data_IF_052627880875
#
_entry.id   IF_052627880875
#
_cell.length_a   1.000
_cell.length_b   1.000
_cell.length_c   1.000
_cell.angle_alpha   90.00
_cell.angle_beta   90.00
_cell.angle_gamma   90.00
#
_symmetry.space_group_name_H-M   'P 1'
#
loop_
_entity.id
_entity.type
_entity.pdbx_description
1 polymer ?
#
# COMPACT_ATOMS: atom_id res chain seq x y z
N UNK A 1 18.83 47.68 -32.31
CA UNK A 1 18.96 47.16 -30.82
C UNK A 1 17.51 46.20 -30.45
N UNK A 2 17.43 44.61 -31.26
CA UNK A 2 16.25 44.50 -31.06
C UNK A 2 16.38 42.91 -31.15
N UNK A 3 17.54 42.30 -30.01
CA UNK A 3 17.96 40.91 -29.75
C UNK A 3 18.78 40.21 -28.63
N UNK A 4 18.11 41.67 -27.94
CA UNK A 4 18.56 40.52 -26.35
C UNK A 4 17.56 40.32 -25.30
N UNK A 5 16.13 40.42 -25.65
CA UNK A 5 15.11 40.08 -24.72
C UNK A 5 14.29 38.17 -24.88
N UNK A 6 15.09 37.72 -25.60
CA UNK A 6 14.94 36.52 -26.20
C UNK A 6 15.53 35.35 -24.75
N UNK A 7 16.28 35.61 -24.98
CA UNK A 7 17.06 34.28 -23.93
C UNK A 7 16.80 34.44 -22.65
N UNK A 8 16.09 35.25 -21.91
CA UNK A 8 16.17 35.38 -20.35
C UNK A 8 14.80 34.68 -19.60
N UNK A 9 14.05 34.20 -20.41
CA UNK A 9 12.62 33.56 -20.46
C UNK A 9 12.87 32.49 -20.67
N UNK A 10 14.08 31.34 -20.69
CA UNK A 10 14.47 29.71 -21.04
C UNK A 10 15.50 29.14 -19.71
N UNK A 11 16.05 30.30 -18.78
CA UNK A 11 16.72 29.59 -17.89
C UNK A 11 16.42 28.87 -16.45
N UNK A 12 14.77 30.09 -16.13
CA UNK A 12 14.29 29.31 -15.03
C UNK A 12 13.00 28.26 -15.68
N UNK A 13 13.54 28.17 -16.79
CA UNK A 13 12.22 26.71 -17.08
C UNK A 13 13.17 25.64 -17.59
N UNK A 14 14.80 25.80 -17.33
CA UNK A 14 15.89 24.86 -17.76
C UNK A 14 16.14 24.69 -16.20
N UNK A 15 16.28 25.45 -15.40
CA UNK A 15 16.43 24.71 -13.97
C UNK A 15 15.27 24.48 -13.62
N UNK A 16 14.56 24.62 -13.95
CA UNK A 16 13.13 23.68 -13.21
C UNK A 16 12.80 22.51 -13.77
N UNK A 17 13.13 22.05 -14.84
CA UNK A 17 13.41 20.98 -15.49
C UNK A 17 14.09 20.40 -15.20
N UNK A 18 15.75 20.65 -14.90
CA UNK A 18 16.86 19.71 -14.42
C UNK A 18 17.13 19.95 -12.76
N UNK A 19 16.14 20.70 -12.03
CA UNK A 19 15.76 20.10 -10.66
C UNK A 19 14.27 19.27 -10.57
N UNK A 20 13.48 19.41 -11.56
CA UNK A 20 12.78 17.69 -11.66
C UNK A 20 13.22 16.42 -12.09
N UNK A 21 13.99 16.47 -12.82
CA UNK A 21 14.78 15.45 -12.96
C UNK A 21 15.66 15.02 -12.43
N UNK A 22 16.58 15.54 -11.74
CA UNK A 22 17.29 15.56 -10.26
C UNK A 22 17.00 14.87 -9.48
N UNK A 23 15.60 15.56 -8.96
CA UNK A 23 14.25 14.90 -8.28
C UNK A 23 13.11 13.27 -8.33
N UNK A 24 13.36 13.40 -9.55
CA UNK A 24 13.13 12.25 -10.31
C UNK A 24 14.13 11.01 -10.46
N UNK A 25 15.39 11.15 -10.50
CA UNK A 25 16.36 10.65 -10.14
C UNK A 25 17.13 10.09 -9.07
N UNK A 26 16.26 11.05 -7.75
CA UNK A 26 16.84 10.73 -6.84
C UNK A 26 15.28 9.91 -6.02
N UNK A 27 15.00 9.32 -6.42
CA UNK A 27 14.54 7.96 -5.54
C UNK A 27 15.62 7.26 -4.92
N UNK A 28 15.83 7.98 -4.07
CA UNK A 28 16.82 7.36 -3.16
C UNK A 28 16.78 6.23 -2.80
N UNK A 29 17.39 5.16 -2.69
CA UNK A 29 17.42 3.72 -2.87
C UNK A 29 17.10 3.92 -1.37
N UNK A 30 15.81 3.26 -1.01
CA UNK A 30 15.49 3.55 0.22
C UNK A 30 16.28 2.63 0.89
N UNK A 31 17.21 3.00 2.47
CA UNK A 31 18.03 2.01 3.32
C UNK A 31 17.10 1.86 4.19
N UNK A 32 16.63 0.58 4.14
CA UNK A 32 15.88 -0.29 5.84
C UNK A 32 16.36 0.31 6.58
N UNK A 33 15.60 0.58 7.97
CA UNK A 33 15.99 1.42 8.76
C UNK A 33 16.32 -0.16 9.63
N UNK A 34 16.99 -0.04 10.79
CA UNK A 34 17.45 -0.90 11.42
C UNK A 34 17.15 -0.77 12.94
N UNK A 35 16.86 -2.03 13.40
CA UNK A 35 16.31 -2.19 14.73
C UNK A 35 17.66 -1.92 16.16
N UNK A 36 17.33 -1.12 17.05
CA UNK A 36 18.15 -1.10 17.55
C UNK A 36 19.19 -2.26 17.92
N UNK A 37 18.43 -3.19 18.63
CA UNK A 37 18.71 -4.73 18.64
C UNK A 37 18.26 -5.88 18.03
N UNK A 38 18.60 -7.06 17.72
CA UNK A 38 18.64 -8.19 17.19
C UNK A 38 18.32 -7.76 15.85
N UNK A 39 17.08 -8.53 15.13
CA UNK A 39 16.48 -8.76 13.57
C UNK A 39 15.21 -7.96 13.36
N UNK A 40 15.11 -6.99 14.10
CA UNK A 40 13.82 -6.62 13.85
C UNK A 40 13.45 -5.97 12.38
N UNK A 41 12.34 -6.27 11.74
CA UNK A 41 12.17 -5.98 9.96
C UNK A 41 11.48 -4.63 10.05
N UNK A 42 11.87 -4.17 9.11
CA UNK A 42 11.51 -2.31 8.46
C UNK A 42 10.33 -3.32 7.45
N UNK A 43 8.98 -2.61 7.92
CA UNK A 43 7.82 -2.71 7.39
C UNK A 43 7.56 -2.45 6.26
N UNK A 44 7.92 -1.18 5.57
CA UNK A 44 8.53 -0.42 4.50
C UNK A 44 8.52 -1.32 3.31
N UNK A 45 9.83 -2.66 3.63
CA UNK A 45 10.23 -3.69 3.07
C UNK A 45 9.72 -4.55 2.74
N UNK A 46 8.78 -4.93 1.92
CA UNK A 46 8.03 -6.18 1.57
C UNK A 46 9.07 -7.12 1.00
N UNK A 47 9.29 -8.28 1.59
CA UNK A 47 9.82 -9.25 0.66
C UNK A 47 8.92 -10.76 0.40
N UNK A 48 8.44 -10.43 -0.83
CA UNK A 48 7.13 -11.39 -1.58
C UNK A 48 7.39 -12.65 -1.39
N UNK A 49 7.11 -13.88 -0.68
CA UNK A 49 7.23 -15.26 -0.53
C UNK A 49 7.29 -15.84 -2.17
N UNK A 50 7.90 -17.01 -2.17
CA UNK A 50 8.13 -17.73 -3.59
C UNK A 50 6.34 -18.14 -3.90
N UNK A 51 5.55 -18.52 -2.85
CA UNK A 51 4.22 -18.29 -3.03
C UNK A 51 3.62 -17.07 -3.58
N UNK A 52 3.76 -16.17 -3.15
CA UNK A 52 3.06 -14.68 -2.98
C UNK A 52 3.64 -14.49 -4.75
N UNK A 53 4.61 -14.71 -5.03
CA UNK A 53 5.01 -14.21 -6.38
C UNK A 53 4.55 -15.34 -7.44
N UNK A 54 4.31 -16.45 -7.16
CA UNK A 54 3.77 -17.46 -8.10
C UNK A 54 2.49 -17.04 -8.44
N UNK A 55 1.45 -16.52 -7.32
CA UNK A 55 0.26 -16.51 -7.16
C UNK A 55 -0.02 -15.54 -8.05
N UNK A 56 0.61 -14.02 -8.03
CA UNK A 56 0.66 -12.71 -8.75
C UNK A 56 1.09 -13.13 -9.84
N UNK A 57 2.47 -14.14 -9.99
CA UNK A 57 2.44 -14.24 -11.81
C UNK A 57 1.63 -14.72 -12.56
N UNK A 58 0.83 -15.61 -11.84
CA UNK A 58 -0.27 -16.41 -12.51
C UNK A 58 -1.65 -15.55 -12.84
N UNK A 59 -1.85 -14.85 -12.23
CA UNK A 59 -3.42 -13.80 -11.61
C UNK A 59 -2.81 -12.81 -12.89
N UNK A 60 -1.44 -12.16 -12.94
CA UNK A 60 -1.36 -11.33 -14.27
C UNK A 60 -0.93 -12.23 -15.63
N UNK A 61 -1.05 -13.05 -15.69
CA UNK A 61 -0.48 -14.02 -16.70
C UNK A 61 -1.57 -14.26 -17.56
N UNK A 62 -2.92 -15.05 -16.54
CA UNK A 62 -4.17 -15.25 -16.58
C UNK A 62 -5.15 -13.92 -17.52
N UNK A 63 -5.20 -13.01 -16.44
CA UNK A 63 -5.79 -11.54 -16.82
C UNK A 63 -5.38 -11.32 -18.47
N UNK A 64 -4.06 -11.25 -18.32
CA UNK A 64 -3.20 -10.72 -20.34
C UNK A 64 -3.78 -11.78 -21.27
N UNK A 65 -3.76 -13.04 -20.53
CA UNK A 65 -4.05 -13.91 -21.80
C UNK A 65 -5.67 -13.55 -21.94
N UNK A 66 -6.22 -14.11 -21.08
CA UNK A 66 -8.28 -13.71 -21.53
C UNK A 66 -8.03 -12.81 -21.93
N UNK A 67 -7.58 -11.44 -22.15
CA UNK A 67 -7.77 -9.98 -22.71
C UNK A 67 -7.61 -10.40 -23.76
N UNK A 68 -6.36 -10.47 -24.26
CA UNK A 68 -5.70 -10.96 -25.36
C UNK A 68 -6.71 -12.03 -26.50
N UNK A 69 -7.12 -13.05 -25.68
CA UNK A 69 -7.56 -14.28 -26.32
C UNK A 69 -8.99 -13.60 -26.53
N UNK A 70 -9.87 -12.82 -25.85
CA UNK A 70 -11.15 -12.44 -26.55
C UNK A 70 -10.73 -10.97 -27.52
N UNK A 71 -9.98 -10.54 -27.62
CA UNK A 71 -9.80 -9.38 -28.62
C UNK A 71 -9.39 -10.47 -30.30
N UNK A 72 -8.13 -10.88 -29.57
CA UNK A 72 -6.91 -11.19 -30.82
C UNK A 72 -7.52 -12.98 -31.44
N UNK A 73 -8.25 -13.94 -31.03
CA UNK A 73 -8.57 -15.15 -30.86
C UNK A 73 -7.47 -15.63 -31.53
N UNK A 74 -6.18 -15.55 -31.28
CA UNK A 74 -4.85 -15.64 -31.33
C UNK A 74 -4.38 -16.26 -30.13
N UNK A 75 -3.75 -17.90 -29.93
CA UNK A 75 -3.51 -18.32 -29.27
C UNK A 75 -2.03 -18.02 -28.40
N UNK A 76 -1.22 -17.78 -29.48
CA UNK A 76 0.27 -17.62 -29.41
C UNK A 76 0.69 -16.12 -29.00
N UNK A 77 -0.19 -15.52 -29.68
CA UNK A 77 -0.71 -14.08 -29.29
C UNK A 77 -1.17 -13.25 -27.69
N UNK A 78 -2.27 -14.35 -27.26
CA UNK A 78 -2.43 -14.51 -26.06
C UNK A 78 -1.59 -14.68 -24.98
N UNK A 79 -0.85 -15.87 -25.47
CA UNK A 79 0.60 -16.53 -24.67
C UNK A 79 1.45 -15.20 -24.38
N UNK A 80 2.20 -14.77 -25.71
CA UNK A 80 3.00 -13.66 -25.27
C UNK A 80 2.46 -12.83 -24.61
N UNK A 81 1.11 -12.19 -24.76
CA UNK A 81 0.79 -10.97 -24.19
C UNK A 81 0.61 -11.07 -22.70
N UNK A 82 0.40 -12.21 -22.05
CA UNK A 82 0.14 -12.76 -20.78
C UNK A 82 1.59 -13.02 -19.92
N UNK A 83 2.62 -13.22 -20.67
CA UNK A 83 3.84 -13.46 -20.35
C UNK A 83 4.14 -11.83 -20.27
N UNK A 84 4.00 -11.17 -21.07
CA UNK A 84 4.19 -9.57 -20.77
C UNK A 84 4.02 -8.46 -19.62
N UNK A 85 2.13 -9.14 -19.36
CA UNK A 85 1.53 -8.54 -18.20
C UNK A 85 1.61 -8.90 -17.30
N UNK A 86 2.38 -10.05 -16.85
CA UNK A 86 2.85 -10.98 -15.30
C UNK A 86 4.00 -9.89 -14.38
N UNK A 87 5.29 -9.03 -15.13
CA UNK A 87 5.93 -8.37 -15.17
C UNK A 87 4.75 -7.05 -13.72
N UNK A 88 4.21 -6.05 -14.46
CA UNK A 88 3.89 -5.60 -14.17
C UNK A 88 3.01 -5.77 -13.08
N UNK A 89 2.07 -6.63 -13.07
CA UNK A 89 1.27 -7.53 -11.95
C UNK A 89 1.71 -7.61 -10.60
N UNK A 90 2.89 -8.44 -10.86
CA UNK A 90 3.75 -8.73 -9.59
C UNK A 90 4.69 -7.45 -8.90
N UNK A 91 4.61 -6.48 -9.52
CA UNK A 91 4.98 -5.22 -9.16
C UNK A 91 3.54 -4.44 -8.11
N UNK A 92 2.24 -4.43 -8.84
CA UNK A 92 1.12 -3.92 -8.30
C UNK A 92 1.05 -4.51 -7.03
N UNK A 93 1.27 -6.07 -7.42
CA UNK A 93 0.76 -7.06 -6.69
C UNK A 93 1.65 -6.88 -5.15
N UNK A 94 2.31 -6.80 -5.05
CA UNK A 94 3.83 -6.90 -3.71
C UNK A 94 3.67 -5.48 -2.92
N UNK A 95 2.89 -4.32 -4.18
CA UNK A 95 2.53 -3.06 -3.54
C UNK A 95 1.12 -3.17 -2.78
N UNK A 96 0.05 -3.65 -3.42
CA UNK A 96 -1.06 -3.70 -2.65
C UNK A 96 -0.64 -4.57 -1.21
N UNK A 97 0.06 -6.08 -1.22
CA UNK A 97 0.24 -7.00 -0.14
C UNK A 97 1.06 -6.01 1.10
N UNK A 98 2.28 -5.29 0.41
CA UNK A 98 2.91 -4.26 1.50
C UNK A 98 1.72 -2.97 2.28
N UNK A 99 1.04 -2.88 1.60
CA UNK A 99 -0.03 -1.20 1.80
C UNK A 99 -0.92 -2.23 2.72
N UNK A 100 -1.90 -3.62 2.59
CA UNK A 100 -2.32 -4.83 3.30
C UNK A 100 -1.55 -4.71 4.59
N UNK A 101 -0.44 -5.14 4.87
CA UNK A 101 0.73 -5.37 5.90
C UNK A 101 0.29 -4.06 6.82
N UNK A 102 0.86 -3.05 6.38
CA UNK A 102 1.19 -1.88 7.57
C UNK A 102 -0.66 -1.57 7.86
N UNK A 103 -1.58 -1.52 6.86
CA UNK A 103 -2.83 -1.34 7.42
C UNK A 103 -3.17 -2.70 8.68
N UNK A 104 -2.55 -3.69 8.23
CA UNK A 104 -3.12 -4.41 9.43
C UNK A 104 -2.59 -4.12 10.58
N UNK A 105 -1.32 -3.93 10.43
CA UNK A 105 -0.08 -3.54 11.57
C UNK A 105 -1.01 -2.00 12.54
N UNK A 106 -1.41 -1.12 11.60
CA UNK A 106 -2.30 -0.17 12.24
C UNK A 106 -3.77 -0.54 13.54
N UNK A 107 -4.01 -1.79 12.72
CA UNK A 107 -5.44 -2.12 13.29
C UNK A 107 -4.80 -2.77 14.37
N UNK A 108 -3.85 -3.98 14.70
CA UNK A 108 -3.11 -4.47 15.73
C UNK A 108 -2.76 -3.49 16.44
N UNK A 109 -1.93 -2.44 16.10
CA UNK A 109 -1.33 -1.31 17.10
C UNK A 109 -2.70 -0.10 18.04
N UNK A 110 -3.72 0.12 17.13
CA UNK A 110 -4.98 -0.01 18.21
C UNK A 110 -5.51 -0.48 19.31
N UNK A 111 -5.46 -1.92 18.64
CA UNK A 111 -6.09 -2.44 19.70
C UNK A 111 -4.91 -3.03 21.01
N UNK A 112 -3.43 -3.17 20.24
CA UNK A 112 -2.72 -3.04 21.24
C UNK A 112 -3.16 -1.69 22.39
N UNK A 113 -3.32 -0.33 21.83
CA UNK A 113 -3.49 0.47 22.73
C UNK A 113 -4.57 0.53 23.83
N UNK A 114 -5.63 0.18 23.30
CA UNK A 114 -6.63 -0.75 24.27
C UNK A 114 -6.30 -1.26 25.09
N UNK A 115 -5.44 -2.69 25.21
CA UNK A 115 -4.77 -3.08 26.38
C UNK A 115 -3.84 -2.53 27.04
N UNK A 116 -3.28 -1.77 26.75
CA UNK A 116 -1.94 -0.79 27.34
C UNK A 116 -2.89 0.32 28.23
N UNK A 117 -4.21 1.16 27.39
CA UNK A 117 -5.09 1.66 28.37
C UNK A 117 -5.43 1.19 29.91
N UNK A 118 -6.25 -0.20 29.39
CA UNK A 118 -6.70 -1.02 30.10
C UNK A 118 -5.56 -1.25 31.70
N UNK A 119 -4.71 -1.43 31.21
CA UNK A 119 -3.14 -1.93 32.02
C UNK A 119 -2.90 -0.57 32.93
N UNK A 120 -2.75 0.66 32.28
CA UNK A 120 -2.21 1.75 33.15
C UNK A 120 -3.59 2.32 33.83
N UNK A 121 -4.85 1.96 33.40
CA UNK A 121 -6.38 2.26 34.13
C UNK A 121 -6.05 1.19 35.35
N UNK A 122 -5.08 0.24 35.31
CA UNK A 122 -4.93 -0.69 36.86
C UNK A 122 -4.25 -0.23 37.29
N UNK A 123 -3.60 1.12 37.13
CA UNK A 123 -2.03 1.29 37.63
C UNK A 123 -0.75 0.71 37.79
N UNK A 124 -0.54 -0.13 36.66
CA UNK A 124 0.34 -1.20 36.05
C UNK A 124 1.41 -0.12 35.61
N UNK A 125 3.03 -0.31 36.03
CA UNK A 125 4.06 0.71 35.87
C UNK A 125 4.08 0.35 34.14
N UNK A 126 4.81 0.82 33.67
CA UNK A 126 4.93 0.84 31.89
C UNK A 126 5.40 -0.42 31.29
N UNK A 127 6.76 -1.01 32.18
CA UNK A 127 6.66 -2.60 32.12
C UNK A 127 5.98 -4.03 32.05
N UNK A 128 5.25 -3.47 33.17
CA UNK A 128 3.41 -4.65 33.70
C UNK A 128 2.67 -4.38 32.52
N UNK A 129 2.42 -3.21 31.77
CA UNK A 129 1.67 -2.60 30.84
C UNK A 129 1.98 -3.09 29.66
N UNK A 130 3.04 -3.12 29.06
CA UNK A 130 3.48 -3.54 27.58
C UNK A 130 3.67 -5.12 27.73
N UNK A 131 3.63 -5.78 28.98
CA UNK A 131 3.78 -6.98 29.22
C UNK A 131 2.24 -7.90 28.78
N UNK A 132 1.24 -6.93 29.56
CA UNK A 132 0.34 -7.67 29.23
C UNK A 132 -0.27 -7.50 27.89
N UNK A 133 -0.02 -6.24 27.35
CA UNK A 133 -0.40 -5.92 25.66
C UNK A 133 0.22 -6.93 25.32
N UNK A 134 1.75 -7.47 25.48
CA UNK A 134 1.86 -8.53 24.77
C UNK A 134 1.15 -9.88 24.79
N UNK A 135 1.07 -10.21 25.97
CA UNK A 135 -0.18 -11.38 26.23
C UNK A 135 -1.54 -11.19 25.82
N UNK A 136 -2.11 -10.08 25.76
CA UNK A 136 -3.13 -10.21 25.09
C UNK A 136 -2.69 -10.00 23.23
N UNK A 137 -2.11 -9.09 23.10
CA UNK A 137 -1.58 -9.31 21.81
C UNK A 137 -1.66 -11.04 20.68
N UNK A 138 -0.84 -12.03 21.56
CA UNK A 138 -0.71 -12.76 21.91
C UNK A 138 -2.20 -13.67 21.33
N UNK A 139 -2.90 -13.28 22.35
CA UNK A 139 -3.70 -14.26 22.35
C UNK A 139 -4.96 -13.90 21.39
N UNK A 140 -5.06 -12.75 20.84
CA UNK A 140 -5.86 -12.14 19.66
C UNK A 140 -5.48 -12.44 18.40
N UNK A 141 -4.10 -12.23 18.08
CA UNK A 141 -3.90 -12.34 16.81
C UNK A 141 -2.78 -13.52 16.67
N UNK A 142 -2.20 -13.87 17.44
CA UNK A 142 -1.50 -15.21 17.49
C UNK A 142 0.32 -14.85 17.63
N UNK A 143 1.28 -15.72 18.18
CA UNK A 143 2.26 -15.64 18.00
C UNK A 143 2.99 -15.26 16.50
N UNK A 144 3.17 -15.11 15.63
CA UNK A 144 3.50 -14.73 14.36
C UNK A 144 2.97 -13.17 14.05
N UNK A 145 1.95 -12.68 14.66
CA UNK A 145 1.55 -11.23 14.14
C UNK A 145 2.53 -10.25 14.70
N UNK A 146 2.19 -9.48 13.38
CA UNK A 146 3.52 -8.19 13.15
C UNK A 146 4.00 -7.14 14.83
N UNK A 147 2.72 -7.15 15.10
CA UNK A 147 2.71 -6.22 16.72
C UNK A 147 3.19 -7.28 17.89
N UNK A 148 2.79 -8.56 17.98
CA UNK A 148 3.11 -9.91 18.76
C UNK A 148 5.03 -9.54 19.02
N UNK A 149 5.52 -9.60 17.39
CA UNK A 149 7.09 -9.78 17.65
C UNK A 149 7.34 -8.34 18.31
N UNK A 150 7.03 -6.75 17.81
CA UNK A 150 7.41 -5.65 18.21
C UNK A 150 7.21 -5.63 19.73
N UNK A 151 5.99 -6.28 20.12
CA UNK A 151 5.91 -6.20 21.42
C UNK A 151 7.02 -6.64 22.21
N UNK A 152 7.29 -8.16 21.54
CA UNK A 152 8.60 -9.29 22.27
C UNK A 152 9.90 -8.69 22.36
N UNK A 153 9.99 -7.88 21.03
CA UNK A 153 11.31 -6.74 21.35
C UNK A 153 11.28 -5.38 22.04
N UNK A 154 9.95 -4.87 22.43
CA UNK A 154 10.02 -3.39 23.54
C UNK A 154 10.18 -4.63 24.71
N UNK A 155 9.06 -5.48 25.11
CA UNK A 155 9.49 -6.13 26.22
C UNK A 155 10.67 -6.29 26.86
N UNK A 156 11.51 -7.41 25.97
CA UNK A 156 12.96 -7.81 25.67
C UNK A 156 13.67 -6.51 25.95
N UNK A 157 13.93 -5.36 25.70
CA UNK A 157 14.65 -3.97 25.55
C UNK A 157 14.06 -3.58 27.19
N UNK A 158 12.86 -3.54 27.68
CA UNK A 158 12.73 -3.07 28.65
C UNK A 158 13.87 -3.74 29.88
N UNK A 159 13.34 -5.30 29.56
CA UNK A 159 13.95 -5.73 31.16
C UNK A 159 15.57 -6.04 30.83
N UNK A 160 16.09 -5.70 29.62
CA UNK A 160 17.86 -5.16 29.57
C UNK A 160 17.87 -3.55 29.92
N UNK A 161 17.23 -3.43 30.32
CA UNK A 161 17.31 -1.59 30.97
C UNK A 161 17.30 -0.94 30.03
N UNK A 162 16.88 -0.49 28.92
CA UNK A 162 16.23 -0.07 27.80
C UNK A 162 15.50 1.18 28.16
N UNK A 163 15.83 2.54 27.47
CA UNK A 163 14.30 3.81 28.04
C UNK A 163 13.16 2.68 26.71
N UNK A 164 11.93 3.23 27.12
CA UNK A 164 11.00 2.70 26.42
C UNK A 164 10.83 3.98 25.16
N UNK A 165 11.21 4.87 25.32
CA UNK A 165 11.21 6.08 24.05
C UNK A 165 12.14 5.79 23.09
N UNK A 166 13.27 4.95 23.27
CA UNK A 166 14.18 4.71 22.56
C UNK A 166 13.53 3.36 21.71
N UNK A 167 12.86 2.39 22.35
CA UNK A 167 12.16 1.32 21.88
C UNK A 167 10.98 1.85 21.23
N UNK A 168 10.07 2.60 21.38
CA UNK A 168 8.68 3.30 20.92
C UNK A 168 8.95 3.99 19.21
N UNK A 169 9.98 4.45 18.95
CA UNK A 169 10.82 5.83 18.17
C UNK A 169 11.54 5.05 17.71
N UNK A 170 12.15 3.52 17.71
CA UNK A 170 12.64 3.15 17.13
C UNK A 170 11.80 1.96 16.02
N UNK A 171 10.84 1.10 16.94
CA UNK A 171 9.12 1.01 15.68
C UNK A 171 8.45 1.50 15.15
N UNK A 172 8.27 2.98 15.70
CA UNK A 172 7.74 4.18 14.65
C UNK A 172 8.49 4.37 13.35
N UNK A 173 9.88 4.44 13.45
CA UNK A 173 10.57 4.38 12.16
C UNK A 173 10.66 3.67 11.14
N UNK A 174 10.62 2.01 11.85
CA UNK A 174 10.22 1.10 11.40
C UNK A 174 9.02 0.92 10.27
N UNK A 175 8.33 1.03 11.09
CA UNK A 175 6.60 0.99 10.87
C UNK A 175 5.94 1.86 9.47
N UNK A 176 7.07 2.98 9.93
CA UNK A 176 6.21 4.08 8.48
C UNK A 176 5.12 4.62 8.63
N UNK A 177 4.34 4.47 9.68
CA UNK A 177 3.02 4.72 10.63
C UNK A 177 2.84 6.53 10.67
N UNK A 178 2.30 6.97 10.71
CA UNK A 178 2.61 8.61 11.24
C UNK A 178 1.86 8.64 12.36
N UNK A 179 0.63 7.66 12.59
CA UNK A 179 -0.03 7.54 14.01
C UNK A 179 0.90 6.50 14.93
N UNK A 180 1.51 6.10 14.51
CA UNK A 180 2.75 5.53 15.81
C UNK A 180 3.82 6.25 15.89
N UNK A 181 4.36 7.20 14.90
CA UNK A 181 5.47 8.17 15.56
C UNK A 181 4.69 9.24 16.07
N UNK A 182 3.56 9.89 15.84
CA UNK A 182 2.78 10.57 16.78
C UNK A 182 2.66 10.23 17.98
N UNK A 183 2.17 8.79 18.39
CA UNK A 183 2.33 8.50 19.55
C UNK A 183 3.35 8.23 20.43
N UNK A 184 4.78 7.59 19.90
CA UNK A 184 5.93 7.64 20.52
C UNK A 184 6.73 8.90 20.98
N UNK A 185 6.30 9.96 20.05
CA UNK A 185 6.81 11.02 20.28
C UNK A 185 6.12 11.93 21.43
N UNK A 186 4.67 11.75 21.57
CA UNK A 186 3.50 12.46 22.49
C UNK A 186 3.72 11.16 23.72
N UNK A 187 4.32 9.92 23.65
CA UNK A 187 4.84 9.35 24.88
C UNK A 187 5.77 9.78 25.50
N UNK A 188 6.80 9.63 24.52
CA UNK A 188 8.57 10.42 24.90
C UNK A 188 7.90 11.60 25.70
N UNK A 189 7.19 12.45 25.14
CA UNK A 189 7.33 14.20 26.25
C UNK A 189 6.41 13.68 27.75
N UNK A 190 5.55 13.24 27.61
CA UNK A 190 4.59 12.28 29.02
C UNK A 190 5.50 11.56 30.00
N UNK A 191 6.63 10.66 29.09
CA UNK A 191 6.78 9.97 30.23
C UNK A 191 7.95 10.73 30.79
N UNK A 192 8.67 11.88 30.31
CA UNK A 192 9.90 12.52 30.79
C UNK A 192 9.17 13.71 31.68
N UNK A 193 8.00 14.40 31.47
CA UNK A 193 7.61 15.38 31.74
C UNK A 193 6.99 15.19 32.92
N UNK A 194 6.10 13.83 33.11
CA UNK A 194 5.46 13.17 34.36
C UNK A 194 3.97 13.64 34.04
N UNK A 195 3.62 13.18 32.38
CA UNK A 195 2.09 13.45 31.86
C UNK A 195 1.40 11.75 32.28
N UNK A 196 0.55 12.01 32.47
CA UNK A 196 -0.74 11.20 32.71
C UNK A 196 -0.78 10.12 31.38
N UNK A 197 0.07 9.29 31.27
CA UNK A 197 0.17 8.47 29.75
C UNK A 197 -0.54 7.34 29.61
N UNK A 198 -1.68 6.80 30.63
CA UNK A 198 -3.29 6.71 30.27
C UNK A 198 -4.03 7.64 29.72
N UNK A 199 -4.29 8.92 29.82
CA UNK A 199 -4.80 9.80 28.96
C UNK A 199 -3.74 9.62 27.31
N UNK A 200 -2.69 9.69 27.40
CA UNK A 200 -2.04 9.96 26.22
C UNK A 200 -2.66 8.31 25.03
N UNK A 201 -2.08 7.45 25.96
CA UNK A 201 -2.54 6.10 25.23
C UNK A 201 -4.65 6.24 24.85
N UNK A 202 -4.90 6.42 25.67
CA UNK A 202 -6.63 6.34 25.75
C UNK A 202 -7.04 7.67 24.57
N UNK A 203 -6.19 8.66 24.05
CA UNK A 203 -6.59 10.06 23.41
C UNK A 203 -6.33 9.43 22.22
N UNK A 204 -4.33 8.63 22.15
CA UNK A 204 -4.15 7.98 20.59
C UNK A 204 -4.75 7.12 19.72
N UNK A 205 -5.37 6.39 20.66
CA UNK A 205 -6.24 5.10 20.63
C UNK A 205 -7.64 5.72 19.85
N UNK A 206 -8.53 6.96 21.01
CA UNK A 206 -9.55 7.58 20.09
C UNK A 206 -9.50 8.34 18.77
N UNK A 207 -8.31 8.83 18.49
CA UNK A 207 -7.89 9.55 17.39
C UNK A 207 -7.79 8.32 15.91
N UNK A 208 -6.94 7.59 16.29
CA UNK A 208 -6.73 5.83 15.11
C UNK A 208 -7.78 5.66 15.32
N UNK A 209 -9.14 5.48 15.74
CA UNK A 209 -10.82 4.83 15.87
C UNK A 209 -11.39 5.70 15.05
N UNK A 210 -11.16 6.78 15.39
CA UNK A 210 -12.03 7.99 14.62
C UNK A 210 -11.67 7.89 12.96
N UNK A 211 -10.09 8.04 12.40
CA UNK A 211 -9.64 7.87 11.32
C UNK A 211 -9.76 6.55 10.28
N UNK A 212 -9.74 5.46 11.09
CA UNK A 212 -10.30 4.32 10.86
C UNK A 212 -11.51 4.31 10.35
N UNK A 213 -12.52 4.92 11.52
CA UNK A 213 -14.14 5.17 10.75
C UNK A 213 -14.28 6.07 9.99
N UNK A 214 -13.79 7.06 9.98
CA UNK A 214 -13.74 8.09 8.89
C UNK A 214 -13.12 7.16 7.42
N UNK A 215 -12.45 6.07 7.36
CA UNK A 215 -11.51 6.04 5.98
C UNK A 215 -12.37 4.57 5.90
N UNK A 216 -13.00 3.92 6.66
CA UNK A 216 -13.95 3.24 6.35
C UNK A 216 -15.22 3.80 5.51
N UNK A 217 -15.69 4.89 6.49
CA UNK A 217 -16.95 5.78 5.42
C UNK A 217 -16.88 6.14 4.02
N UNK A 218 -16.04 6.56 3.97
CA UNK A 218 -15.05 7.05 2.62
C UNK A 218 -14.88 6.01 1.51
N UNK A 219 -14.54 4.98 2.16
CA UNK A 219 -14.37 3.30 1.35
C UNK A 219 -15.57 3.48 0.89
N UNK A 220 -16.57 3.05 1.92
CA UNK A 220 -18.08 2.49 1.72
C UNK A 220 -18.20 3.78 0.66
N UNK A 221 -18.59 4.77 0.25
CA UNK A 221 -19.35 5.79 -0.39
C UNK A 221 -18.44 5.93 -1.69
N UNK A 222 -16.83 5.69 -1.60
CA UNK A 222 -16.02 5.33 -3.30
C UNK A 222 -16.65 3.77 -3.47
N UNK A 223 -17.21 3.07 -3.00
CA UNK A 223 -17.33 1.68 -2.99
C UNK A 223 -18.38 1.62 -4.54
N UNK A 224 -19.26 2.56 -4.75
CA UNK A 224 -20.36 2.06 -5.73
C UNK A 224 -19.77 3.16 -6.95
N UNK A 225 -19.05 3.82 -6.83
CA UNK A 225 -18.33 4.38 -8.00
C UNK A 225 -16.83 3.87 -8.81
N UNK A 226 -16.44 2.82 -7.93
CA UNK A 226 -15.54 2.11 -8.24
C UNK A 226 -16.36 0.85 -8.74
N UNK A 227 -17.01 -0.07 -8.40
CA UNK A 227 -18.06 -1.02 -8.96
C UNK A 227 -18.46 -0.48 -10.60
N UNK A 228 -19.58 0.50 -10.50
CA UNK A 228 -19.59 1.12 -11.69
C UNK A 228 -18.48 1.01 -12.79
N UNK A 229 -17.54 1.89 -12.14
CA UNK A 229 -16.24 2.01 -13.56
C UNK A 229 -15.52 0.50 -13.99
N UNK A 230 -15.57 -0.34 -12.36
CA UNK A 230 -15.33 -1.76 -13.07
C UNK A 230 -16.36 -2.50 -14.23
N UNK A 231 -17.59 -2.45 -13.71
CA UNK A 231 -18.40 -2.77 -14.57
C UNK A 231 -18.76 -2.37 -15.92
N UNK A 232 -18.39 -0.95 -15.95
CA UNK A 232 -18.35 0.00 -17.39
C UNK A 232 -17.12 -0.80 -17.93
N UNK A 233 -16.22 -0.84 -17.59
CA UNK A 233 -14.76 -1.72 -17.89
C UNK A 233 -15.12 -3.62 -18.36
N UNK A 234 -15.38 -3.80 -17.92
CA UNK A 234 -15.82 -5.22 -17.97
C UNK A 234 -17.15 -5.52 -19.44
N UNK A 235 -17.97 -4.76 -19.01
CA UNK A 235 -19.02 -4.87 -20.12
C UNK A 235 -18.99 -4.91 -21.59
N UNK A 236 -17.98 -4.20 -22.34
CA UNK A 236 -17.33 -4.21 -23.52
C UNK A 236 -16.58 -6.03 -23.94
N UNK A 237 -15.88 -6.47 -23.08
CA UNK A 237 -16.05 -7.86 -23.19
C UNK A 237 -16.81 -8.49 -23.50
N UNK A 238 -17.55 -8.46 -22.39
CA UNK A 238 -18.58 -9.72 -22.51
C UNK A 238 -19.67 -9.52 -23.36
N UNK A 239 -19.99 -7.92 -24.11
CA UNK A 239 -20.80 -8.08 -25.17
C UNK A 239 -19.70 -8.63 -26.53
N UNK A 240 -18.18 -8.67 -26.13
CA UNK A 240 -17.74 -9.03 -27.27
C UNK A 240 -17.50 -10.87 -27.19
N UNK A 241 -17.55 -11.56 -26.19
CA UNK A 241 -17.55 -12.63 -25.81
C UNK A 241 -19.36 -13.70 -26.35
N UNK A 242 -20.29 -12.49 -26.03
CA UNK A 242 -21.64 -12.93 -26.19
C UNK A 242 -21.47 -13.10 -27.79
N UNK A 243 -21.01 -11.82 -28.64
CA UNK A 243 -21.47 -11.73 -30.34
C UNK A 243 -20.29 -13.04 -30.53
N UNK A 244 -19.00 -13.05 -30.12
CA UNK A 244 -18.48 -14.34 -30.58
C UNK A 244 -19.07 -15.84 -30.66
N UNK A 245 -20.21 -16.05 -29.35
CA UNK A 245 -20.81 -16.92 -29.68
C UNK A 245 -21.98 -17.26 -30.78
N UNK A 246 -22.42 -16.09 -31.41
CA UNK A 246 -23.90 -16.22 -31.90
C UNK A 246 -23.31 -16.04 -33.40
N UNK A 247 -22.12 -17.03 -33.76
CA UNK A 247 -22.17 -17.36 -35.27
C UNK A 247 -21.08 -16.78 -35.93
N UNK A 248 -20.87 -17.12 -37.16
CA UNK A 248 -19.97 -16.43 -38.50
C UNK A 248 -19.64 -14.94 -38.29
N UNK A 249 -18.27 -15.22 -37.62
CA UNK A 249 -18.03 -13.46 -37.25
C UNK A 249 -16.39 -13.16 -38.29
N UNK A 250 -17.07 -13.87 -39.91
CA UNK A 250 -15.98 -12.87 -40.53
C UNK A 250 -15.33 -11.79 -40.26
N UNK A 251 -15.99 -11.20 -40.09
CA UNK A 251 -15.55 -9.60 -39.90
C UNK A 251 -14.83 -9.50 -38.90
N UNK A 252 -14.21 -10.33 -37.98
CA UNK A 252 -13.38 -10.32 -36.88
C UNK A 252 -12.03 -10.80 -37.62
N UNK A 253 -11.93 -11.36 -38.75
CA UNK A 253 -10.12 -11.69 -39.39
C UNK A 253 -9.49 -10.77 -38.79
N UNK A 254 -7.90 -11.24 -38.89
CA UNK A 254 -7.34 -10.86 -38.18
C UNK A 254 -6.43 -10.10 -39.36
N UNK A 255 -7.03 -9.62 -40.53
CA UNK A 255 -6.29 -8.71 -41.42
C UNK A 255 -5.14 -7.49 -41.00
N UNK A 256 -4.28 -7.60 -41.28
CA UNK A 256 -3.67 -6.53 -40.80
C UNK A 256 -4.56 -5.32 -39.97
N UNK A 257 -5.38 -4.29 -41.41
CA UNK A 257 -5.99 -3.48 -41.03
C UNK A 257 -6.65 -3.91 -39.53
N UNK A 258 -7.40 -4.75 -39.38
CA UNK A 258 -8.28 -5.08 -37.84
C UNK A 258 -7.63 -5.08 -36.99
N UNK A 259 -6.06 -6.14 -36.92
CA UNK A 259 -5.12 -5.90 -35.82
C UNK A 259 -4.80 -4.67 -35.37
N UNK A 260 -4.77 -3.74 -36.45
CA UNK A 260 -4.03 -2.08 -35.64
C UNK A 260 -5.42 -1.95 -35.14
N UNK A 261 -6.85 -1.67 -35.84
CA UNK A 261 -7.69 -0.97 -35.12
C UNK A 261 -7.77 -1.81 -33.69
N UNK A 262 -7.88 -2.88 -33.81
CA UNK A 262 -7.86 -3.87 -32.57
C UNK A 262 -6.69 -3.14 -31.31
N UNK A 263 -5.49 -3.20 -32.01
CA UNK A 263 -4.50 -2.21 -30.82
C UNK A 263 -4.95 -1.04 -30.62
N UNK A 264 -5.47 -0.27 -31.25
CA UNK A 264 -6.08 1.26 -30.75
C UNK A 264 -6.93 1.16 -29.92
N UNK A 265 -8.30 0.19 -30.13
CA UNK A 265 -9.13 -0.03 -29.27
C UNK A 265 -8.46 0.14 -28.20
N UNK A 266 -7.56 -1.45 -27.85
CA UNK A 266 -7.01 -1.57 -26.97
C UNK A 266 -5.84 -0.83 -25.56
N UNK A 267 -6.21 -0.03 -26.55
CA UNK A 267 -4.55 1.42 -26.05
C UNK A 267 -5.67 2.34 -25.60
N UNK A 268 -6.85 2.91 -26.53
CA UNK A 268 -7.75 3.40 -25.93
C UNK A 268 -8.33 3.47 -24.76
N UNK A 269 -9.04 1.58 -24.64
CA UNK A 269 -9.24 1.27 -23.18
C UNK A 269 -8.40 1.48 -22.23
N UNK A 270 -7.29 1.42 -22.27
CA UNK A 270 -6.31 1.16 -21.08
C UNK A 270 -5.70 2.73 -20.92
N UNK A 271 -6.33 3.93 -21.74
CA UNK A 271 -6.20 5.36 -21.34
C UNK A 271 -7.12 5.51 -20.15
N UNK A 272 -8.26 5.19 -20.88
CA UNK A 272 -10.11 5.23 -19.76
C UNK A 272 -9.56 4.40 -19.00
N UNK A 273 -9.28 3.83 -18.56
CA UNK A 273 -9.28 2.83 -17.37
C UNK A 273 -7.99 3.62 -16.39
N UNK A 274 -6.94 4.17 -16.64
CA UNK A 274 -5.99 5.04 -16.25
C UNK A 274 -6.56 6.19 -16.14
N UNK A 275 -7.10 6.96 -16.50
CA UNK A 275 -8.09 8.08 -16.17
C UNK A 275 -9.40 7.50 -15.26
N UNK A 276 -9.61 6.92 -15.47
CA UNK A 276 -11.13 6.46 -14.47
C UNK A 276 -10.72 6.26 -13.36
N UNK A 277 -9.47 5.58 -13.03
CA UNK A 277 -9.10 5.29 -11.53
C UNK A 277 -8.53 6.41 -11.00
N UNK A 278 -7.76 7.38 -11.64
CA UNK A 278 -7.32 8.61 -11.26
C UNK A 278 -8.23 9.19 -11.06
N UNK A 279 -9.58 9.42 -11.39
CA UNK A 279 -10.61 10.33 -11.16
C UNK A 279 -11.48 9.91 -9.77
N UNK A 280 -11.60 8.10 -9.52
CA UNK A 280 -11.99 7.17 -8.75
C UNK A 280 -11.30 6.95 -7.21
N UNK A 281 -10.06 6.68 -7.50
CA UNK A 281 -8.79 6.84 -6.28
C UNK A 281 -8.64 8.01 -5.95
N UNK A 282 -9.31 8.80 -5.18
CA UNK A 282 -9.26 10.20 -4.03
C UNK A 282 -7.86 9.04 -3.10
N UNK A 283 -6.33 9.50 -2.76
CA UNK A 283 -5.55 9.07 -2.63
C UNK A 283 -5.81 9.63 -1.17
N UNK A 284 -6.10 8.90 0.16
CA UNK A 284 -6.60 9.49 1.56
C UNK A 284 -5.23 9.43 2.22
#
# INVERSE_FOLDING_TARGET
MRKKHADKKTEPEKIKKKRDKRTRKAKQKYIPQKALFGTAEDYYVYIMNAGEKILGALLGFCAGMFVFMVFFRNFFVSVIAGAVCTVPAIIKYRDYLKERRLKNLLYQFRDMMESLTASYSAGKNTEGAFQDACADMINIYGEKADIVRELRWIVSGLYNGMNIDSLLMNFAMRSHLDDIESFATIFEVSSRYGGNLKEVVGETRSIINDKIETEMEIRTLLTANKNELNIMMVMPFVIMLMISGMGDMSIIQNTPGNVLIKCGVLLLFGVAYYMGRKIVDIEL
#
